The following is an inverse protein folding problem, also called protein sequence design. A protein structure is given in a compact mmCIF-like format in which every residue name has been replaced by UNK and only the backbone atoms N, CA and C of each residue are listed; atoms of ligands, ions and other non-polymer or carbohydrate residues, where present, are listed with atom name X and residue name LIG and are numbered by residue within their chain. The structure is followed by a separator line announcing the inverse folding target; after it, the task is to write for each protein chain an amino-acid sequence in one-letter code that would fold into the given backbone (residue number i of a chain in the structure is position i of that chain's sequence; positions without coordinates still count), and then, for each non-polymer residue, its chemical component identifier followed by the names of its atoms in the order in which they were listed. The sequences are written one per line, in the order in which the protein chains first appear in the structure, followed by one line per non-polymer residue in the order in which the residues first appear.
data_IF_580070747397
#
_entry.id   IF_580070747397
#
_cell.length_a   1.000
_cell.length_b   1.000
_cell.length_c   1.000
_cell.angle_alpha   90.00
_cell.angle_beta   90.00
_cell.angle_gamma   90.00
#
_symmetry.space_group_name_H-M   'P 1'
#
loop_
_entity.id
_entity.type
_entity.pdbx_description
1 polymer ?
#
# COMPACT_ATOMS: atom_id res chain seq x y z
N UNK A 1 16.66 -10.89 3.33
CA UNK A 1 15.53 -10.13 4.19
C UNK A 1 14.55 -10.52 4.72
N UNK A 2 14.63 -10.47 5.84
CA UNK A 2 13.31 -10.69 6.41
C UNK A 2 11.87 -10.82 6.17
N UNK A 3 10.74 -11.36 5.80
CA UNK A 3 9.42 -10.94 5.35
C UNK A 3 8.80 -9.50 6.22
N UNK A 4 9.15 -9.76 7.31
CA UNK A 4 8.55 -9.32 8.38
C UNK A 4 9.14 -7.48 8.35
N UNK A 5 10.49 -7.71 8.24
CA UNK A 5 11.09 -6.50 8.52
C UNK A 5 11.09 -5.54 7.07
N UNK A 6 10.98 -6.44 5.99
CA UNK A 6 10.29 -6.18 4.64
C UNK A 6 9.03 -5.53 4.42
N UNK A 7 8.15 -5.55 4.95
CA UNK A 7 6.24 -5.35 5.46
C UNK A 7 6.85 -3.86 6.31
N UNK A 8 7.55 -3.88 7.21
CA UNK A 8 7.68 -3.01 8.28
C UNK A 8 8.13 -1.98 7.39
N UNK A 9 9.73 -1.81 6.78
CA UNK A 9 9.73 -1.21 5.88
C UNK A 9 9.01 -0.26 4.20
N UNK A 10 8.12 -1.08 3.85
CA UNK A 10 7.17 -0.58 3.25
C UNK A 10 6.65 0.06 3.53
N UNK A 11 5.64 -0.62 4.87
CA UNK A 11 4.63 0.55 5.61
C UNK A 11 5.21 2.00 6.59
N UNK A 12 6.50 1.76 6.48
CA UNK A 12 7.05 3.20 6.65
C UNK A 12 7.36 4.00 5.62
N UNK A 13 7.54 3.40 4.21
CA UNK A 13 8.00 3.99 3.26
C UNK A 13 6.82 4.47 2.50
N UNK A 14 5.77 3.73 2.89
CA UNK A 14 4.04 3.96 2.31
C UNK A 14 3.85 5.53 3.62
N UNK A 15 3.93 5.35 4.55
CA UNK A 15 3.60 6.67 5.39
C UNK A 15 4.29 8.05 5.38
N UNK A 16 5.93 7.88 4.60
CA UNK A 16 6.29 8.77 4.00
C UNK A 16 6.12 9.28 2.85
N UNK A 17 5.11 8.17 1.79
CA UNK A 17 4.78 9.09 0.60
C UNK A 17 3.66 9.92 1.39
N UNK A 18 2.68 8.87 1.68
CA UNK A 18 1.76 9.75 2.18
C UNK A 18 1.40 11.13 2.88
N UNK A 19 2.83 11.11 3.91
CA UNK A 19 3.11 12.45 4.56
C UNK A 19 3.46 14.06 3.87
N UNK A 20 4.10 13.64 2.40
CA UNK A 20 4.56 14.65 1.59
C UNK A 20 2.97 14.70 0.67
N UNK A 21 2.23 14.01 0.50
CA UNK A 21 0.75 14.35 -0.17
C UNK A 21 0.07 15.34 0.83
N UNK A 22 -0.90 16.40 0.27
CA UNK A 22 -2.06 17.20 1.19
C UNK A 22 -3.06 16.55 1.45
N UNK A 23 -3.79 17.15 2.59
CA UNK A 23 -4.90 16.52 3.11
C UNK A 23 -6.08 16.69 2.26
N UNK A 24 -5.85 16.73 0.62
CA UNK A 24 -7.05 16.66 -0.20
C UNK A 24 -8.09 15.47 -0.26
N UNK A 25 -7.24 14.19 0.13
CA UNK A 25 -8.20 12.60 0.01
C UNK A 25 -7.93 12.16 1.39
N UNK A 26 -9.27 11.26 1.50
CA UNK A 26 -9.24 10.46 2.78
C UNK A 26 -7.99 9.53 2.76
N UNK A 27 -7.37 9.67 3.93
CA UNK A 27 -6.60 8.87 4.56
C UNK A 27 -6.35 7.74 4.17
N UNK A 28 -6.90 6.39 3.99
CA UNK A 28 -7.26 5.52 3.48
C UNK A 28 -6.75 4.98 2.33
N UNK A 29 -7.20 5.97 1.32
CA UNK A 29 -7.61 5.77 -0.30
C UNK A 29 -5.58 6.98 -0.79
N UNK A 30 -5.34 7.57 0.17
CA UNK A 30 -4.01 8.22 0.36
C UNK A 30 -2.76 6.65 0.31
N UNK A 31 -3.12 6.10 1.53
CA UNK A 31 -2.44 4.74 1.84
C UNK A 31 -2.37 4.02 0.82
N UNK A 32 -3.64 3.26 -0.18
CA UNK A 32 -3.65 2.85 -0.63
C UNK A 32 -2.99 3.27 -1.96
N UNK A 33 -3.18 4.50 -2.62
CA UNK A 33 -2.68 4.97 -3.76
C UNK A 33 -0.44 4.98 -4.22
N UNK A 34 -0.58 5.22 -2.36
CA UNK A 34 1.02 5.19 -2.33
C UNK A 34 1.40 3.85 -2.32
N UNK A 35 0.55 3.16 -1.65
CA UNK A 35 1.05 1.59 -1.29
C UNK A 35 1.03 0.85 -3.09
N UNK A 36 0.42 1.50 -4.21
CA UNK A 36 0.41 0.84 -5.29
C UNK A 36 1.54 1.83 -6.60
N UNK A 37 1.62 3.02 -5.81
CA UNK A 37 2.65 3.42 -6.85
C UNK A 37 4.09 3.09 -6.45
N UNK A 38 4.01 2.64 -4.57
CA UNK A 38 5.67 2.15 -4.32
C UNK A 38 6.03 0.28 -4.94
N UNK A 39 4.19 -0.33 -5.05
CA UNK A 39 4.53 -1.65 -5.87
C UNK A 39 4.93 -1.63 -6.76
N UNK A 40 3.96 -0.89 -8.22
CA UNK A 40 4.71 -0.43 -9.36
C UNK A 40 6.16 0.03 -9.61
N UNK A 41 6.67 0.99 -8.53
CA UNK A 41 7.98 1.34 -8.97
C UNK A 41 8.58 0.00 -8.74
N UNK A 42 8.67 -0.83 -7.56
CA UNK A 42 9.68 -1.32 -7.06
C UNK A 42 9.29 -2.79 -8.38
N UNK A 43 8.46 -3.32 -8.24
CA UNK A 43 7.76 -4.06 -9.50
C UNK A 43 8.37 -4.11 -10.97
N UNK A 44 9.15 -2.62 -11.21
CA UNK A 44 9.28 -1.62 -12.30
C UNK A 44 10.86 -2.28 -12.55
N UNK A 45 11.81 -1.43 -11.33
CA UNK A 45 13.03 -1.28 -11.17
C UNK A 45 13.48 -2.19 -10.64
N UNK A 46 12.76 -3.49 -9.62
CA UNK A 46 13.47 -4.17 -9.19
C UNK A 46 12.91 -5.70 -9.18
N UNK A 47 12.57 -6.32 -10.54
CA UNK A 47 11.93 -7.44 -11.08
C UNK A 47 12.18 -8.95 -10.04
N UNK A 48 13.10 -8.84 -9.48
CA UNK A 48 13.13 -10.27 -8.58
C UNK A 48 12.52 -9.86 -6.87
N UNK A 49 12.54 -8.68 -6.90
CA UNK A 49 11.32 -8.01 -5.38
C UNK A 49 10.58 -8.64 -5.74
N UNK A 50 9.58 -9.14 -7.24
CA UNK A 50 8.43 -9.26 -7.33
C UNK A 50 7.21 -9.36 -6.14
N UNK A 51 8.20 -10.58 -5.92
CA UNK A 51 6.99 -11.82 -4.99
C UNK A 51 6.93 -10.98 -3.23
N UNK A 52 8.15 -10.52 -3.13
CA UNK A 52 8.45 -9.51 -1.94
C UNK A 52 7.46 -8.33 -1.57
N UNK A 53 7.83 -7.65 -2.77
CA UNK A 53 6.63 -6.77 -2.84
C UNK A 53 5.14 -7.16 -2.99
N UNK A 54 4.61 -8.24 -3.50
CA UNK A 54 3.19 -8.78 -3.54
C UNK A 54 2.76 -9.13 -1.95
N UNK A 55 4.08 -9.49 -1.14
CA UNK A 55 3.25 -10.09 0.20
C UNK A 55 3.52 -8.86 0.80
N UNK A 56 4.18 -8.00 0.76
CA UNK A 56 4.32 -6.66 1.60
C UNK A 56 2.68 -5.90 1.38
N UNK A 57 2.96 -5.79 0.06
CA UNK A 57 1.46 -5.47 -0.24
C UNK A 57 0.27 -5.72 0.35
N UNK A 58 -0.22 -6.88 0.34
CA UNK A 58 -1.04 -8.12 0.88
C UNK A 58 -1.04 -7.86 2.56
N UNK A 59 -0.03 -8.07 3.24
CA UNK A 59 0.21 -7.67 4.23
C UNK A 59 -0.32 -6.52 5.27
N UNK A 60 0.06 -5.51 4.51
CA UNK A 60 -0.33 -3.96 3.89
C UNK A 60 -1.62 -3.85 4.91
N UNK A 61 -2.10 -3.94 3.31
CA UNK A 61 -3.62 -3.73 3.27
C UNK A 61 -4.62 -4.61 3.86
N UNK A 62 -4.01 -5.61 4.29
CA UNK A 62 -4.92 -6.71 5.22
C UNK A 62 -4.89 -6.58 6.70
N UNK A 63 -3.53 -5.08 6.90
CA UNK A 63 -3.49 -4.92 8.29
C UNK A 63 -4.25 -3.47 8.18
N UNK A 64 -3.92 -2.53 7.64
CA UNK A 64 -4.49 -0.86 7.85
C UNK A 64 -5.78 -0.95 6.77
N UNK A 65 -6.00 -1.22 5.60
CA UNK A 65 -7.04 -1.16 4.73
C UNK A 65 -8.13 -2.05 4.57
N UNK A 66 -8.01 -3.32 4.93
CA UNK A 66 -9.14 -4.35 4.90
C UNK A 66 -10.42 -3.54 5.91
N UNK A 67 -10.53 -3.41 7.02
CA UNK A 67 -11.36 -2.48 7.80
C UNK A 67 -11.88 -1.45 7.18
N UNK A 68 -11.20 -0.52 6.25
CA UNK A 68 -11.49 0.66 5.38
C UNK A 68 -12.15 -0.26 4.22
N UNK A 69 -11.72 -1.22 3.53
CA UNK A 69 -12.91 -1.80 2.60
C UNK A 69 -13.89 -2.07 2.78
N UNK A 70 -13.99 -2.96 3.70
CA UNK A 70 -15.12 -3.77 3.97
C UNK A 70 -16.12 -2.70 4.46
N UNK A 71 -16.13 -1.58 4.59
CA UNK A 71 -16.51 -0.36 5.20
C UNK A 71 -17.22 0.50 3.72
N UNK A 72 -16.69 0.26 2.91
CA UNK A 72 -17.49 0.87 1.24
C UNK A 72 -18.16 -0.20 0.41
N UNK A 73 -17.80 -1.23 1.20
CA UNK A 73 -18.91 -2.62 0.48
C UNK A 73 -18.11 -3.67 -0.16
N UNK A 74 -16.62 -3.47 -0.09
CA UNK A 74 -15.41 -4.30 -0.71
C UNK A 74 -15.07 -3.86 -1.75
N UNK A 75 -13.94 -4.61 -2.57
CA UNK A 75 -13.49 -3.92 -3.66
C UNK A 75 -14.01 -3.31 -5.12
N UNK A 76 -14.77 -3.80 -5.03
CA UNK A 76 -15.83 -3.42 -6.52
C UNK A 76 -16.36 -2.01 -5.61
N UNK A 77 -16.43 -1.16 -4.86
CA UNK A 77 -16.88 -0.23 -4.44
C UNK A 77 -16.03 0.77 -4.36
N UNK A 78 -14.81 0.15 -3.92
CA UNK A 78 -13.66 1.05 -3.77
C UNK A 78 -12.86 2.29 -4.67
N UNK A 79 -13.54 3.43 -5.21
CA UNK A 79 -12.98 4.33 -6.28
C UNK A 79 -11.84 5.02 -6.90
N UNK A 80 -10.95 4.15 -7.33
CA UNK A 80 -9.69 5.24 -7.40
C UNK A 80 -10.14 5.93 -8.20
N UNK A 81 -10.29 7.50 -8.15
CA UNK A 81 -10.75 8.51 -9.04
C UNK A 81 -9.64 9.12 -8.74
#
# INVERSE_FOLDING_TARGET
MDLEMAVEEFARSVDSLCAAQGAEVAPEMQLLRASMALGLYVKKTCPDLRATIQSCMTAFINTRLAGWINQQGGWDQVTMV
#
